data_IF_503968865357
#
_entry.id   IF_503968865357
#
_cell.length_a   1.000
_cell.length_b   1.000
_cell.length_c   1.000
_cell.angle_alpha   90.00
_cell.angle_beta   90.00
_cell.angle_gamma   90.00
#
_symmetry.space_group_name_H-M   'P 1'
#
loop_
_entity.id
_entity.type
_entity.pdbx_description
1 polymer ?
#
# COMPACT_ATOMS: atom_id res chain seq x y z
N UNK A 1 -47.08 44.56 -10.71
CA UNK A 1 -47.55 44.43 -9.41
C UNK A 1 -46.69 43.56 -8.70
N UNK A 2 -45.42 44.59 -8.11
CA UNK A 2 -43.93 43.96 -7.22
C UNK A 2 -45.25 43.86 -5.65
N UNK A 3 -44.65 42.61 -5.02
CA UNK A 3 -44.83 42.20 -4.11
C UNK A 3 -44.29 42.88 -3.03
N UNK A 4 -44.45 43.95 -1.85
CA UNK A 4 -43.59 44.53 -0.99
C UNK A 4 -42.93 43.20 -0.22
N UNK A 5 -41.56 43.08 -0.01
CA UNK A 5 -41.22 41.93 0.69
C UNK A 5 -41.15 42.99 2.47
N UNK A 6 -41.58 42.18 3.29
CA UNK A 6 -41.75 42.60 4.44
C UNK A 6 -40.59 42.63 5.61
N UNK A 7 -40.29 43.37 5.62
CA UNK A 7 -39.20 44.10 6.54
C UNK A 7 -38.93 43.03 7.39
N UNK A 8 -39.69 42.34 8.36
CA UNK A 8 -39.34 41.06 9.21
C UNK A 8 -38.63 40.10 8.27
N UNK A 9 -39.02 39.58 7.22
CA UNK A 9 -38.46 38.70 6.23
C UNK A 9 -37.24 39.27 6.02
N UNK A 10 -36.83 40.48 5.60
CA UNK A 10 -35.71 41.17 5.09
C UNK A 10 -34.41 41.11 6.05
N UNK A 11 -35.20 40.92 7.47
CA UNK A 11 -34.42 41.20 8.58
C UNK A 11 -34.01 39.59 9.14
N UNK A 12 -34.95 38.83 9.25
CA UNK A 12 -34.74 37.20 9.06
C UNK A 12 -33.69 36.70 8.38
N UNK A 13 -33.54 37.35 6.90
CA UNK A 13 -32.74 37.03 6.04
C UNK A 13 -31.50 37.23 6.19
N UNK A 14 -31.16 38.47 6.88
CA UNK A 14 -30.07 39.01 6.98
C UNK A 14 -29.51 38.49 8.06
N UNK A 15 -30.45 38.44 9.01
CA UNK A 15 -30.03 37.68 10.45
C UNK A 15 -29.46 36.34 10.17
N UNK A 16 -29.89 35.26 9.15
CA UNK A 16 -28.98 33.70 8.61
C UNK A 16 -28.04 34.41 7.67
N UNK A 17 -28.29 35.00 6.86
CA UNK A 17 -26.62 35.19 6.77
C UNK A 17 -25.52 35.58 7.21
N UNK A 18 -25.82 36.00 8.23
CA UNK A 18 -24.59 36.88 9.52
C UNK A 18 -24.14 35.60 10.10
N UNK A 19 -24.81 34.59 10.59
CA UNK A 19 -24.35 33.39 11.51
C UNK A 19 -23.82 32.32 9.90
N UNK A 20 -24.21 32.27 8.92
CA UNK A 20 -23.61 31.61 7.78
C UNK A 20 -22.06 31.95 7.44
N UNK A 21 -21.94 33.53 7.99
CA UNK A 21 -20.88 34.22 7.45
C UNK A 21 -19.49 33.74 8.96
N UNK A 22 -20.32 33.90 10.08
CA UNK A 22 -19.09 33.58 11.38
C UNK A 22 -18.91 32.03 11.30
N UNK A 23 -19.48 30.84 10.59
CA UNK A 23 -18.90 29.57 10.94
C UNK A 23 -17.65 29.33 10.21
N UNK A 24 -17.05 30.42 9.31
CA UNK A 24 -15.79 30.29 9.09
C UNK A 24 -14.86 30.83 9.81
N UNK A 25 -14.13 30.66 11.14
CA UNK A 25 -13.73 30.97 11.97
C UNK A 25 -13.21 30.07 12.82
N UNK A 26 -13.32 28.52 12.74
CA UNK A 26 -12.19 27.43 13.27
C UNK A 26 -11.13 27.67 12.81
N UNK A 27 -10.20 28.13 13.98
CA UNK A 27 -9.23 28.20 14.31
C UNK A 27 -8.64 27.05 13.93
N UNK A 28 -8.27 26.76 12.93
CA UNK A 28 -7.11 25.64 12.97
C UNK A 28 -5.70 26.02 13.89
N UNK A 29 -6.26 25.50 14.94
CA UNK A 29 -5.05 24.88 15.88
C UNK A 29 -4.30 23.85 14.86
N UNK A 30 -3.53 24.27 14.30
CA UNK A 30 -2.56 23.34 13.59
C UNK A 30 -2.15 22.78 15.13
N UNK A 31 -2.24 21.54 15.66
CA UNK A 31 -1.35 20.31 16.36
C UNK A 31 -0.79 19.80 15.83
N UNK A 32 0.69 20.98 15.54
CA UNK A 32 2.04 20.16 14.98
C UNK A 32 2.04 19.26 15.84
N UNK A 33 1.70 17.99 15.18
CA UNK A 33 2.37 16.79 15.80
C UNK A 33 3.39 16.45 15.39
N UNK A 34 4.17 16.57 16.94
CA UNK A 34 5.55 16.48 16.89
C UNK A 34 5.96 15.03 16.53
N UNK A 35 5.64 14.07 15.23
CA UNK A 35 6.06 13.78 14.60
C UNK A 35 7.40 13.53 14.57
N UNK A 36 8.31 13.09 15.42
CA UNK A 36 9.86 13.04 15.64
C UNK A 36 9.55 12.12 14.56
N UNK A 37 10.15 12.74 13.17
CA UNK A 37 10.30 11.55 11.56
C UNK A 37 11.45 10.87 12.47
N UNK A 38 11.28 9.01 12.58
CA UNK A 38 11.50 7.84 13.22
C UNK A 38 13.23 7.82 12.10
N UNK A 39 14.17 8.09 13.69
CA UNK A 39 15.32 8.54 12.51
C UNK A 39 15.55 7.03 11.95
N UNK A 40 16.00 7.11 10.09
CA UNK A 40 15.91 5.87 9.44
C UNK A 40 17.25 5.55 9.40
N UNK A 41 17.29 4.50 10.01
CA UNK A 41 18.82 3.78 10.02
C UNK A 41 19.23 3.37 8.98
N UNK A 42 19.71 3.73 8.76
CA UNK A 42 20.91 3.43 7.28
C UNK A 42 21.00 2.54 7.46
N UNK A 43 20.76 1.35 6.36
CA UNK A 43 21.09 -0.35 5.87
C UNK A 43 22.37 -0.16 5.81
N UNK A 44 22.92 -0.92 6.72
CA UNK A 44 24.73 -1.29 6.79
C UNK A 44 25.28 -1.29 5.28
N UNK A 45 24.27 -2.13 4.44
CA UNK A 45 24.72 -1.87 2.83
C UNK A 45 23.85 -1.81 1.78
N UNK A 46 24.36 -1.53 0.66
CA UNK A 46 23.02 -1.42 -0.28
C UNK A 46 22.32 -2.60 -0.39
N UNK A 47 21.16 -2.69 -0.42
CA UNK A 47 20.06 -3.76 -0.61
C UNK A 47 20.01 -4.00 -2.16
N UNK A 48 20.58 -5.64 -2.34
CA UNK A 48 20.14 -5.58 -4.27
C UNK A 48 19.66 -6.55 -4.35
N UNK A 49 18.12 -6.99 -4.33
CA UNK A 49 17.12 -7.72 -4.43
C UNK A 49 16.69 -8.46 -5.69
N UNK A 50 16.28 -9.33 -6.14
CA UNK A 50 15.22 -9.71 -6.94
C UNK A 50 13.92 -9.84 -6.21
N UNK A 51 12.61 -9.86 -7.42
CA UNK A 51 11.72 -10.36 -7.25
C UNK A 51 11.29 -11.94 -7.73
N UNK A 52 11.38 -12.41 -7.18
CA UNK A 52 10.68 -13.86 -7.60
C UNK A 52 9.40 -14.66 -7.57
N UNK A 53 8.30 -13.73 -8.26
CA UNK A 53 7.06 -14.12 -8.50
C UNK A 53 6.54 -15.26 -9.22
N UNK A 54 5.46 -16.00 -8.17
CA UNK A 54 5.19 -17.21 -8.73
C UNK A 54 3.87 -17.64 -8.99
N UNK A 55 2.89 -16.04 -8.82
CA UNK A 55 2.23 -15.98 -10.30
C UNK A 55 1.68 -16.61 -11.40
N UNK A 56 0.74 -17.13 -12.20
CA UNK A 56 1.38 -18.10 -13.37
C UNK A 56 2.48 -18.63 -13.74
N UNK A 57 3.12 -18.74 -13.06
CA UNK A 57 4.67 -19.18 -13.36
C UNK A 57 5.93 -18.34 -13.73
N UNK A 58 5.54 -16.55 -13.79
CA UNK A 58 6.50 -15.90 -14.84
C UNK A 58 7.98 -15.65 -14.54
N UNK A 59 8.33 -16.51 -13.21
CA UNK A 59 9.70 -16.69 -12.45
C UNK A 59 9.82 -17.63 -11.86
N UNK A 60 9.18 -18.42 -11.01
CA UNK A 60 9.28 -19.84 -10.67
C UNK A 60 7.90 -20.31 -10.25
N UNK A 61 7.68 -21.80 -10.13
CA UNK A 61 8.41 -22.16 -11.02
C UNK A 61 8.26 -22.39 -12.95
N UNK A 62 9.20 -23.09 -13.39
CA UNK A 62 9.15 -22.27 -15.29
C UNK A 62 8.04 -22.99 -16.04
N UNK A 63 6.93 -23.88 -14.91
CA UNK A 63 5.62 -24.34 -15.45
C UNK A 63 4.94 -25.21 -14.58
N UNK A 64 3.43 -25.65 -14.35
CA UNK A 64 2.92 -26.22 -13.87
C UNK A 64 3.23 -27.67 -13.73
N UNK A 65 2.86 -29.11 -12.84
CA UNK A 65 2.85 -29.57 -12.60
C UNK A 65 4.81 -30.50 -12.58
N UNK A 66 5.22 -29.58 -12.29
CA UNK A 66 6.63 -30.18 -11.79
C UNK A 66 7.02 -30.72 -10.86
N UNK A 67 8.15 -31.90 -10.78
CA UNK A 67 8.39 -32.56 -9.54
C UNK A 67 8.64 -31.78 -8.26
N UNK A 68 8.72 -32.28 -7.24
CA UNK A 68 9.28 -31.41 -6.48
C UNK A 68 11.00 -31.32 -6.57
N UNK A 69 11.39 -32.11 -7.14
CA UNK A 69 13.34 -32.36 -7.54
C UNK A 69 13.47 -31.20 -8.38
N UNK A 70 12.37 -31.12 -9.17
CA UNK A 70 13.13 -29.86 -10.50
C UNK A 70 12.17 -28.70 -10.16
N UNK A 71 11.39 -28.42 -9.43
CA UNK A 71 11.02 -27.10 -8.88
C UNK A 71 12.39 -26.99 -7.62
N UNK A 72 12.81 -27.93 -6.98
CA UNK A 72 14.17 -27.09 -6.24
C UNK A 72 14.93 -27.26 -6.97
N UNK A 73 15.19 -27.80 -8.66
CA UNK A 73 16.54 -27.68 -8.83
C UNK A 73 16.57 -25.63 -9.54
N UNK A 74 15.02 -25.80 -9.93
CA UNK A 74 14.94 -24.32 -10.39
C UNK A 74 15.41 -23.36 -9.46
N UNK A 75 15.14 -23.51 -8.76
CA UNK A 75 15.23 -22.38 -7.37
C UNK A 75 16.47 -22.39 -7.52
N UNK A 76 17.14 -23.16 -6.70
CA UNK A 76 18.94 -23.37 -6.77
C UNK A 76 19.13 -22.60 -7.90
N UNK A 77 19.27 -23.14 -9.33
CA UNK A 77 19.73 -22.46 -10.57
C UNK A 77 19.36 -20.88 -10.59
N UNK A 78 18.22 -20.90 -10.09
CA UNK A 78 17.98 -18.61 -10.24
C UNK A 78 18.49 -18.59 -8.96
N UNK A 79 18.83 -18.75 -7.71
CA UNK A 79 19.80 -18.28 -7.05
C UNK A 79 21.29 -18.25 -7.54
N UNK A 80 21.39 -19.20 -8.31
CA UNK A 80 22.85 -19.16 -7.98
C UNK A 80 23.47 -18.03 -9.57
N UNK A 81 22.28 -17.76 -10.18
CA UNK A 81 22.24 -17.09 -11.01
C UNK A 81 22.35 -15.45 -10.34
N UNK A 82 21.36 -15.31 -9.58
CA UNK A 82 21.23 -14.27 -9.10
C UNK A 82 22.09 -13.70 -8.06
N UNK A 83 23.14 -14.82 -7.36
CA UNK A 83 24.30 -14.35 -7.05
C UNK A 83 25.16 -14.04 -7.54
N UNK A 84 25.39 -14.61 -9.01
CA UNK A 84 26.79 -14.37 -10.08
C UNK A 84 26.52 -13.46 -10.27
N UNK A 85 25.42 -12.28 -10.16
CA UNK A 85 25.23 -11.33 -10.37
C UNK A 85 25.00 -10.01 -9.25
N UNK A 86 25.62 -10.40 -8.49
CA UNK A 86 26.16 -9.94 -6.79
C UNK A 86 24.50 -9.08 -6.26
N UNK A 87 23.47 -9.81 -6.36
CA UNK A 87 22.31 -9.50 -5.83
C UNK A 87 22.78 -10.49 -4.34
N UNK A 88 21.82 -9.95 -3.45
CA UNK A 88 22.21 -10.00 -1.88
C UNK A 88 20.51 -10.59 -1.21
N UNK A 89 19.62 -10.44 -2.27
CA UNK A 89 18.75 -10.70 -1.52
C UNK A 89 17.24 -11.37 -2.53
N UNK A 90 16.45 -12.17 -2.23
CA UNK A 90 15.64 -12.59 -3.09
C UNK A 90 13.99 -12.00 -2.37
N UNK A 91 13.34 -11.48 -2.56
CA UNK A 91 11.45 -11.09 -2.40
C UNK A 91 10.87 -12.08 -3.36
N UNK A 92 10.70 -13.32 -2.84
CA UNK A 92 10.12 -14.60 -3.27
C UNK A 92 8.44 -14.50 -2.73
N UNK A 93 7.47 -14.41 -3.86
CA UNK A 93 5.90 -14.10 -3.22
C UNK A 93 5.55 -15.74 -3.47
N UNK A 94 5.25 -15.79 -1.66
CA UNK A 94 4.61 -16.80 -1.32
C UNK A 94 3.04 -17.28 -1.28
N UNK A 95 2.57 -15.65 -1.58
CA UNK A 95 1.00 -16.04 -1.76
C UNK A 95 0.83 -14.98 -2.97
N UNK A 96 0.42 -16.03 -3.76
CA UNK A 96 0.19 -14.93 -5.18
C UNK A 96 -1.61 -14.55 -5.37
N UNK A 97 -2.28 -15.61 -4.95
CA UNK A 97 -3.39 -15.61 -5.85
C UNK A 97 -4.63 -16.56 -4.25
N UNK A 98 -4.60 -15.52 -3.11
CA UNK A 98 -5.28 -15.75 -2.04
C UNK A 98 -5.20 -17.42 -1.69
N UNK A 99 -3.69 -18.22 -1.68
CA UNK A 99 -3.32 -19.50 -1.64
C UNK A 99 -1.57 -19.30 -1.13
N UNK A 100 -1.41 -20.42 -0.79
CA UNK A 100 0.21 -20.62 -0.06
C UNK A 100 1.18 -21.32 -0.29
N UNK A 101 2.37 -21.03 -0.71
CA UNK A 101 3.25 -21.61 -1.08
C UNK A 101 4.06 -22.23 0.27
N UNK A 102 3.38 -22.04 0.84
CA UNK A 102 3.82 -23.08 2.61
C UNK A 102 2.57 -23.66 3.33
N UNK A 103 2.82 -24.68 4.29
CA UNK A 103 1.28 -25.67 4.94
C UNK A 103 0.68 -24.10 5.58
N UNK A 104 -0.23 -23.85 5.36
CA UNK A 104 -1.66 -23.01 5.33
C UNK A 104 -2.27 -23.82 6.45
N UNK A 105 -2.96 -23.09 7.51
CA UNK A 105 -4.54 -23.65 8.09
C UNK A 105 -5.65 -22.33 7.29
N UNK A 106 -5.10 -21.54 7.20
CA UNK A 106 -6.29 -20.73 6.10
C UNK A 106 -6.25 -20.60 5.41
N UNK A 107 -5.41 -20.74 4.23
CA UNK A 107 -4.93 -20.57 2.75
C UNK A 107 -5.13 -22.20 2.28
N UNK A 108 -5.52 -22.52 0.93
CA UNK A 108 -4.80 -23.41 0.05
C UNK A 108 -3.75 -23.48 -0.41
N UNK A 109 -3.67 -24.80 -0.66
CA UNK A 109 -2.18 -24.71 -1.61
C UNK A 109 -1.76 -23.80 -2.84
N UNK A 110 -0.82 -23.26 -3.39
CA UNK A 110 -0.59 -22.79 -4.80
C UNK A 110 -0.35 -23.80 -5.31
#
# INVERSE_FOLDING_TARGET
MIKKINSTVAVKLLAITAIIFASCSINKKLAESSHKKPAIQSAPREFRAAWVATVDNINWPSKPGLTTAQQQQEAIALLDFLKDYNFNAVVFQVRPQADALYKSSLEPWS
#
